data_IF_871846996039
#
_entry.id   IF_871846996039
#
_cell.length_a   1.000
_cell.length_b   1.000
_cell.length_c   1.000
_cell.angle_alpha   90.00
_cell.angle_beta   90.00
_cell.angle_gamma   90.00
#
_symmetry.space_group_name_H-M   'P 1'
#
loop_
_entity.id
_entity.type
_entity.pdbx_description
1 polymer ?
#
# COMPACT_ATOMS: atom_id res chain seq x y z
N UNK A 1 -9.28 25.34 3.81
CA UNK A 1 -9.84 24.85 2.47
C UNK A 1 -8.66 23.61 2.30
N UNK A 2 -8.88 22.43 2.96
CA UNK A 2 -7.59 21.15 2.80
C UNK A 2 -7.29 20.95 1.40
N UNK A 3 -5.63 21.11 1.07
CA UNK A 3 -5.61 20.78 -0.32
C UNK A 3 -6.03 19.25 -0.95
N UNK A 4 -6.38 19.35 -2.29
CA UNK A 4 -6.92 18.28 -2.88
C UNK A 4 -5.39 17.39 -2.87
N UNK A 5 -5.27 16.24 -1.93
CA UNK A 5 -4.20 14.88 -2.05
C UNK A 5 -4.93 14.70 -3.56
N UNK A 6 -4.49 13.00 -3.07
CA UNK A 6 -5.08 12.43 -4.05
C UNK A 6 -6.55 11.45 -4.53
N UNK A 7 -6.81 11.73 -5.75
CA UNK A 7 -8.19 11.34 -5.78
C UNK A 7 -8.92 11.21 -6.83
N UNK A 8 -9.21 9.76 -6.82
CA UNK A 8 -9.55 8.40 -7.72
C UNK A 8 -11.28 8.54 -8.13
N UNK A 9 -11.89 8.86 -9.34
CA UNK A 9 -13.41 8.88 -9.42
C UNK A 9 -13.35 8.07 -10.77
N UNK A 10 -14.30 6.93 -9.80
CA UNK A 10 -15.33 5.64 -11.00
C UNK A 10 -14.36 5.26 -11.90
N UNK A 11 -12.98 4.86 -11.13
CA UNK A 11 -11.81 4.35 -12.22
C UNK A 11 -12.31 2.99 -12.22
N UNK A 12 -12.21 2.62 -13.62
CA UNK A 12 -12.39 1.28 -14.25
C UNK A 12 -11.39 0.60 -15.18
N UNK A 13 -11.24 -0.35 -14.44
CA UNK A 13 -9.23 -1.09 -15.00
C UNK A 13 -10.06 -2.28 -15.42
N UNK A 14 -9.44 -2.94 -16.66
CA UNK A 14 -9.87 -4.38 -17.53
C UNK A 14 -8.49 -4.94 -17.85
N UNK A 15 -8.47 -6.06 -17.85
CA UNK A 15 -6.96 -6.66 -18.10
C UNK A 15 -7.88 -7.68 -18.84
N UNK A 16 -7.20 -7.31 -20.60
CA UNK A 16 -8.06 -8.54 -21.61
C UNK A 16 -9.65 -8.42 -21.37
N UNK A 17 -10.76 -9.71 -21.26
CA UNK A 17 -12.02 -9.53 -21.14
C UNK A 17 -12.44 -9.59 -19.08
N UNK A 18 -11.31 -9.20 -18.53
CA UNK A 18 -11.61 -8.88 -17.10
C UNK A 18 -11.58 -8.13 -17.05
N UNK A 19 -12.79 -8.05 -15.83
CA UNK A 19 -12.77 -6.47 -15.70
C UNK A 19 -12.32 -6.06 -14.02
N UNK A 20 -11.23 -5.71 -13.20
CA UNK A 20 -10.25 -5.99 -12.47
C UNK A 20 -11.02 -4.73 -11.30
N UNK A 21 -11.45 -3.63 -11.61
CA UNK A 21 -11.60 -2.66 -10.93
C UNK A 21 -13.02 -2.21 -11.48
N UNK A 22 -14.01 -1.74 -10.89
CA UNK A 22 -15.16 -1.41 -11.45
C UNK A 22 -15.76 -0.03 -10.86
N UNK A 23 -15.84 1.23 -11.32
CA UNK A 23 -15.87 2.32 -11.29
C UNK A 23 -15.48 2.80 -9.21
N UNK A 24 -14.60 2.61 -9.57
CA UNK A 24 -13.70 3.01 -7.55
C UNK A 24 -13.21 4.16 -7.65
N UNK A 25 -13.77 4.93 -6.60
CA UNK A 25 -13.68 6.12 -6.34
C UNK A 25 -13.05 6.11 -4.35
N UNK A 26 -11.82 6.87 -4.57
CA UNK A 26 -11.36 7.02 -3.07
C UNK A 26 -10.89 8.55 -3.31
N UNK A 27 -10.54 8.75 -1.66
CA UNK A 27 -9.65 10.10 -1.54
C UNK A 27 -9.00 9.66 -0.69
N UNK A 28 -7.11 10.72 -0.87
CA UNK A 28 -6.17 10.47 0.28
C UNK A 28 -6.15 11.99 0.41
N UNK A 29 -6.58 12.33 1.67
CA UNK A 29 -6.73 13.53 1.97
C UNK A 29 -5.19 14.17 2.07
N UNK A 30 -4.76 15.35 1.64
CA UNK A 30 -3.21 16.02 1.99
C UNK A 30 -2.78 15.79 3.46
N UNK A 31 -1.57 15.25 4.19
CA UNK A 31 -1.04 14.52 4.64
C UNK A 31 -1.69 13.86 5.86
N UNK A 32 -2.77 13.01 5.28
CA UNK A 32 -3.25 11.72 5.70
C UNK A 32 -2.63 10.47 5.27
N UNK A 33 -2.84 9.06 6.75
CA UNK A 33 -3.16 7.79 6.01
C UNK A 33 -4.35 7.30 5.55
N UNK A 34 -4.31 6.83 4.21
CA UNK A 34 -5.40 6.15 4.03
C UNK A 34 -5.39 4.30 3.52
N UNK A 35 -6.14 3.92 4.00
CA UNK A 35 -5.45 2.49 3.60
C UNK A 35 -7.41 1.62 2.68
N UNK A 36 -6.64 0.90 1.87
CA UNK A 36 -7.47 -0.14 0.80
C UNK A 36 -6.93 -1.33 1.76
N UNK A 37 -8.41 -1.72 2.19
CA UNK A 37 -8.49 -3.76 3.13
C UNK A 37 -9.03 -4.57 1.40
N UNK A 38 -8.86 -5.68 1.78
CA UNK A 38 -9.55 -6.19 0.58
C UNK A 38 -8.90 -7.79 0.75
N UNK A 39 -9.33 -8.82 0.21
CA UNK A 39 -8.86 -10.48 0.06
C UNK A 39 -8.25 -10.24 -1.06
N UNK A 40 -7.19 -11.54 -1.33
CA UNK A 40 -6.52 -11.32 -2.08
C UNK A 40 -7.05 -11.74 -3.62
N UNK A 41 -6.40 -10.94 -4.74
CA UNK A 41 -7.48 -10.69 -5.92
C UNK A 41 -8.43 -10.00 -5.97
N UNK A 42 -8.83 -8.90 -4.65
CA UNK A 42 -9.97 -7.83 -4.84
C UNK A 42 -9.58 -6.71 -5.88
N UNK A 43 -8.09 -6.81 -6.38
CA UNK A 43 -8.19 -5.46 -6.87
C UNK A 43 -7.12 -3.98 -6.67
N UNK A 44 -6.67 -4.70 -5.47
CA UNK A 44 -5.92 -3.83 -4.43
C UNK A 44 -4.49 -3.62 -5.45
N UNK A 45 -3.46 -3.77 -5.48
CA UNK A 45 -2.54 -3.76 -6.31
C UNK A 45 -2.69 -2.96 -8.06
N UNK A 46 -3.70 -3.69 -8.56
CA UNK A 46 -4.64 -2.76 -9.66
C UNK A 46 -4.59 -1.73 -9.92
N UNK A 47 -5.39 -1.16 -8.82
CA UNK A 47 -5.43 0.61 -8.20
C UNK A 47 -4.21 1.44 -8.06
N UNK A 48 -3.07 0.93 -7.33
CA UNK A 48 -2.00 0.79 -7.46
C UNK A 48 -0.91 1.24 -8.75
N UNK A 49 -1.17 0.08 -9.34
CA UNK A 49 -0.66 0.32 -10.73
C UNK A 49 -1.47 1.25 -11.83
N UNK A 50 -2.60 0.88 -11.53
CA UNK A 50 -3.14 2.33 -11.82
C UNK A 50 -3.03 4.24 -11.77
N UNK A 51 -2.82 4.07 -10.21
CA UNK A 51 -2.31 5.98 -9.32
C UNK A 51 -1.16 5.97 -10.60
N UNK A 52 -0.10 4.90 -10.10
CA UNK A 52 1.28 5.37 -10.50
C UNK A 52 1.44 4.99 -12.29
N UNK A 53 0.70 4.48 -12.99
CA UNK A 53 0.08 4.13 -14.72
C UNK A 53 1.51 3.29 -14.97
N UNK A 54 1.85 2.28 -14.13
CA UNK A 54 2.57 1.81 -14.32
C UNK A 54 1.86 0.03 -14.73
N UNK A 55 0.28 0.60 -14.82
CA UNK A 55 -0.87 -0.86 -15.22
C UNK A 55 -0.34 -1.54 -16.65
N UNK A 56 0.16 -0.25 -17.92
CA UNK A 56 0.26 -0.97 -18.89
C UNK A 56 1.49 -1.55 -19.26
N UNK A 57 2.36 -2.24 -18.12
CA UNK A 57 3.34 -3.21 -17.87
C UNK A 57 2.89 -4.63 -17.61
N UNK A 58 1.99 -4.64 -16.71
CA UNK A 58 1.10 -5.54 -16.88
C UNK A 58 -0.11 -5.80 -17.59
N UNK A 59 -0.05 -5.43 -18.58
CA UNK A 59 -0.94 -5.77 -19.34
C UNK A 59 -2.61 -4.99 -19.60
N UNK A 60 -2.66 -4.57 -18.14
CA UNK A 60 -3.99 -3.56 -17.75
C UNK A 60 -4.48 -2.42 -18.86
N UNK A 61 -5.46 -1.70 -18.65
CA UNK A 61 -5.74 -0.59 -19.36
C UNK A 61 -6.68 -0.07 -18.30
N UNK A 62 -6.47 1.14 -18.29
CA UNK A 62 -7.67 2.11 -17.33
C UNK A 62 -8.51 2.16 -18.44
N UNK A 63 -10.10 2.29 -18.63
CA UNK A 63 -11.59 2.09 -19.12
C UNK A 63 -12.19 3.35 -19.14
N UNK A 64 -12.17 3.54 -17.67
CA UNK A 64 -12.84 4.25 -17.59
C UNK A 64 -12.47 5.67 -15.93
N UNK A 65 -13.12 6.84 -15.72
CA UNK A 65 -12.72 7.38 -14.88
C UNK A 65 -11.74 8.52 -14.87
N UNK A 66 -11.06 8.80 -13.78
CA UNK A 66 -9.90 9.92 -13.77
C UNK A 66 -9.10 9.80 -12.45
N UNK A 67 -8.01 10.11 -12.16
CA UNK A 67 -7.34 9.82 -11.13
C UNK A 67 -6.51 11.48 -11.19
N UNK A 68 -6.36 12.25 -9.94
CA UNK A 68 -5.38 13.43 -9.78
C UNK A 68 -4.65 13.36 -8.67
N UNK A 69 -4.02 14.44 -8.92
CA UNK A 69 -3.36 14.40 -7.30
C UNK A 69 -3.12 16.22 -7.68
N UNK A 70 -3.35 17.12 -6.23
CA UNK A 70 -4.02 18.17 -6.35
C UNK A 70 -4.43 18.54 -7.55
N UNK A 71 -4.63 19.46 -8.16
CA UNK A 71 -5.12 20.42 -9.59
C UNK A 71 -4.81 19.54 -10.87
N UNK A 72 -3.78 18.41 -10.81
CA UNK A 72 -3.35 17.89 -12.11
C UNK A 72 -3.76 16.66 -12.08
N UNK A 73 -4.11 16.25 -13.32
CA UNK A 73 -4.68 14.82 -13.77
C UNK A 73 -3.46 14.52 -14.32
N UNK A 74 -3.45 13.13 -13.82
CA UNK A 74 -2.41 11.80 -14.24
C UNK A 74 -3.04 10.95 -15.05
N UNK A 75 -4.06 10.97 -15.80
CA UNK A 75 -4.44 10.62 -17.03
C UNK A 75 -3.69 10.59 -18.04
N UNK A 76 -3.48 9.78 -19.01
CA UNK A 76 -2.46 9.76 -20.36
C UNK A 76 -1.26 9.94 -19.98
N UNK A 77 -0.67 10.85 -18.66
CA UNK A 77 0.92 10.80 -18.23
C UNK A 77 1.68 9.64 -18.07
N UNK A 78 3.11 9.60 -18.81
CA UNK A 78 4.30 8.28 -18.46
C UNK A 78 4.25 8.16 -16.64
N UNK A 79 4.69 6.95 -16.60
CA UNK A 79 5.34 7.08 -15.04
C UNK A 79 6.26 8.02 -14.45
N UNK A 80 7.13 7.92 -15.21
CA UNK A 80 7.97 9.71 -14.99
C UNK A 80 7.72 10.44 -14.79
N UNK A 81 6.12 10.95 -15.48
CA UNK A 81 5.67 12.27 -15.13
C UNK A 81 5.01 12.17 -13.64
N UNK A 82 4.60 10.88 -13.50
CA UNK A 82 3.47 10.64 -12.32
C UNK A 82 4.54 11.00 -11.13
N UNK A 83 6.05 10.25 -11.04
CA UNK A 83 6.51 10.64 -9.95
C UNK A 83 6.98 11.93 -10.05
N UNK A 84 7.01 12.88 -11.11
CA UNK A 84 7.75 13.82 -11.39
C UNK A 84 6.37 15.18 -10.54
N UNK A 85 5.09 14.56 -10.85
CA UNK A 85 3.82 15.08 -9.81
C UNK A 85 3.69 15.05 -8.62
N UNK A 86 4.66 14.02 -8.04
CA UNK A 86 4.57 13.99 -6.27
C UNK A 86 3.83 12.60 -6.28
N UNK A 87 4.05 11.63 -6.73
CA UNK A 87 3.26 10.05 -6.37
C UNK A 87 4.21 9.38 -6.56
N UNK A 88 4.75 8.29 -5.47
CA UNK A 88 5.86 7.63 -6.05
C UNK A 88 5.18 5.97 -5.40
N UNK A 89 5.30 4.88 -5.70
CA UNK A 89 5.26 3.89 -5.45
C UNK A 89 5.71 2.70 -5.20
N UNK A 90 5.53 2.03 -3.93
CA UNK A 90 6.40 0.89 -3.85
C UNK A 90 5.66 -0.55 -3.82
N UNK A 91 5.73 -1.06 -4.63
CA UNK A 91 5.50 -2.01 -5.17
C UNK A 91 5.47 -3.35 -4.19
N UNK A 92 4.74 -4.45 -4.18
CA UNK A 92 5.06 -5.29 -3.51
C UNK A 92 5.98 -6.48 -3.93
N UNK A 93 6.63 -7.08 -2.94
CA UNK A 93 7.61 -8.12 -3.12
C UNK A 93 9.21 -7.24 -3.40
N UNK A 94 9.16 -6.13 -2.37
CA UNK A 94 10.47 -5.31 -2.26
C UNK A 94 11.09 -4.49 -3.84
N UNK A 95 11.33 -5.27 -4.59
CA UNK A 95 11.76 -4.78 -5.79
C UNK A 95 12.83 -4.05 -5.92
N UNK A 96 13.76 -4.50 -4.95
CA UNK A 96 15.21 -3.50 -5.05
C UNK A 96 16.26 -4.31 -6.23
N UNK A 97 17.01 -3.02 -6.44
CA UNK A 97 18.02 -3.57 -7.50
C UNK A 97 18.90 -4.47 -6.97
N UNK A 98 18.94 -5.58 -6.80
CA UNK A 98 19.90 -6.60 -5.98
C UNK A 98 21.21 -6.85 -6.06
N UNK A 99 21.56 -6.02 -7.30
CA UNK A 99 23.08 -6.53 -7.80
C UNK A 99 23.92 -4.52 -7.58
N UNK A 100 22.90 -3.90 -7.32
CA UNK A 100 23.44 -2.40 -7.41
C UNK A 100 23.37 -2.38 -5.16
N UNK A 101 24.57 -1.10 -4.80
CA UNK A 101 24.63 -0.52 -4.08
C UNK A 101 23.20 -0.51 -3.27
N UNK A 102 23.37 -0.13 -1.47
CA UNK A 102 21.85 0.38 -1.19
C UNK A 102 22.09 2.00 -1.64
N UNK A 103 23.50 2.41 -1.71
CA UNK A 103 23.61 4.05 -2.10
C UNK A 103 23.28 4.51 -3.32
N UNK A 104 23.34 3.05 -4.26
CA UNK A 104 22.87 3.32 -5.42
C UNK A 104 21.50 3.05 -5.98
N UNK A 105 20.86 2.09 -5.00
CA UNK A 105 19.32 1.88 -5.31
C UNK A 105 18.83 3.58 -5.41
N UNK A 106 19.23 4.21 -3.80
CA UNK A 106 18.61 5.41 -3.33
C UNK A 106 18.93 6.33 -4.58
N UNK A 107 20.13 6.34 -4.89
CA UNK A 107 19.97 7.29 -6.20
C UNK A 107 19.38 7.45 -6.89
N UNK A 108 19.67 5.80 -7.67
CA UNK A 108 18.26 5.23 -8.48
C UNK A 108 16.79 6.28 -8.33
N UNK A 109 16.61 5.50 -6.97
CA UNK A 109 15.13 6.66 -6.49
C UNK A 109 15.21 8.37 -7.01
N UNK A 110 15.98 8.98 -6.81
CA UNK A 110 16.15 10.24 -6.51
C UNK A 110 16.22 11.01 -8.25
N UNK A 111 16.30 10.23 -9.36
CA UNK A 111 16.22 10.70 -10.74
C UNK A 111 14.62 11.02 -11.10
N UNK A 112 13.50 10.49 -10.59
CA UNK A 112 12.73 11.41 -10.82
C UNK A 112 11.91 12.70 -10.21
N UNK A 113 12.74 12.94 -8.99
CA UNK A 113 12.82 14.19 -8.50
C UNK A 113 13.79 15.20 -8.45
N UNK A 114 14.00 16.58 -8.03
CA UNK A 114 14.11 17.91 -8.13
C UNK A 114 16.49 17.38 -7.68
N UNK A 115 17.08 17.49 -8.42
CA UNK A 115 18.44 17.42 -8.25
C UNK A 115 19.14 18.04 -6.74
N UNK A 116 17.95 19.19 -6.93
CA UNK A 116 18.79 20.42 -5.80
C UNK A 116 18.45 19.99 -4.46
N UNK A 117 17.00 19.13 -3.79
CA UNK A 117 16.07 17.82 -3.37
C UNK A 117 16.95 17.12 -2.92
N UNK A 118 17.70 16.47 -3.63
CA UNK A 118 18.63 14.76 -3.54
C UNK A 118 19.32 15.05 -2.12
N UNK A 119 20.34 15.74 -1.84
CA UNK A 119 21.21 15.96 -0.25
C UNK A 119 19.93 15.84 0.66
N UNK A 120 19.16 16.76 0.79
CA UNK A 120 18.09 16.47 1.78
C UNK A 120 17.28 15.12 2.03
N UNK A 121 16.44 14.82 0.88
CA UNK A 121 15.83 13.88 0.70
C UNK A 121 16.80 12.47 1.15
N UNK A 122 18.43 12.34 1.00
CA UNK A 122 19.09 11.21 1.10
C UNK A 122 19.10 11.29 2.86
N UNK A 123 19.03 12.62 3.51
CA UNK A 123 19.43 12.59 5.28
C UNK A 123 18.20 12.54 5.59
N UNK A 124 17.24 12.86 5.04
CA UNK A 124 15.77 12.34 5.61
C UNK A 124 15.79 10.77 5.63
N UNK A 125 16.25 10.32 4.58
CA UNK A 125 16.09 9.08 4.26
C UNK A 125 17.19 8.24 5.53
N UNK A 126 18.81 8.81 5.55
CA UNK A 126 19.61 8.32 6.70
C UNK A 126 18.46 8.54 8.27
N UNK A 127 17.99 9.79 8.63
CA UNK A 127 17.20 9.39 9.92
C UNK A 127 16.01 8.95 9.92
N UNK A 128 15.38 8.22 8.86
CA UNK A 128 14.28 6.93 9.21
C UNK A 128 15.06 5.70 8.84
N UNK A 129 16.19 5.34 8.32
CA UNK A 129 16.42 4.34 8.27
C UNK A 129 18.41 4.27 8.39
N UNK A 130 18.67 4.34 9.95
CA UNK A 130 20.13 4.71 9.67
C UNK A 130 21.03 3.51 9.16
N UNK A 131 20.30 2.31 9.29
CA UNK A 131 20.63 0.94 8.73
C UNK A 131 21.02 0.95 7.38
N UNK A 132 20.49 1.85 6.57
CA UNK A 132 20.93 1.78 5.03
C UNK A 132 21.93 2.81 4.87
N UNK A 133 22.30 4.17 5.92
CA UNK A 133 23.73 4.97 5.92
C UNK A 133 24.87 3.85 6.04
N UNK A 134 24.71 3.43 7.20
CA UNK A 134 25.67 1.79 7.50
C UNK A 134 25.82 1.32 6.54
N UNK A 135 25.17 0.23 5.74
CA UNK A 135 25.46 -0.44 5.07
C UNK A 135 24.94 0.28 3.56
N UNK A 136 25.53 1.46 3.07
CA UNK A 136 25.77 2.36 1.95
C UNK A 136 26.37 1.44 0.90
N UNK A 137 27.20 1.28 0.98
CA UNK A 137 28.33 -0.07 0.29
C UNK A 137 27.78 -1.20 0.20
N UNK A 138 27.47 -1.45 0.54
CA UNK A 138 26.14 -3.26 0.41
C UNK A 138 25.47 -3.25 -0.77
N UNK A 139 25.74 -4.58 -1.17
CA UNK A 139 24.57 -5.05 -2.51
C UNK A 139 23.70 -5.20 -1.42
N UNK A 140 22.14 -4.35 -2.44
CA UNK A 140 20.66 -4.67 -1.97
C UNK A 140 20.65 -6.08 -1.55
N UNK A 141 21.03 -7.12 -2.70
CA UNK A 141 20.75 -8.34 -2.36
C UNK A 141 21.39 -9.18 -0.94
N UNK A 142 22.28 -8.85 -0.08
CA UNK A 142 22.48 -9.46 0.62
C UNK A 142 22.00 -9.23 2.27
N UNK A 143 21.32 -7.93 1.57
CA UNK A 143 20.30 -7.20 2.97
C UNK A 143 19.00 -8.43 3.49
N UNK A 144 18.78 -8.14 4.70
CA UNK A 144 17.37 -9.27 5.24
C UNK A 144 16.39 -8.67 4.69
N UNK A 145 14.96 -9.40 4.70
CA UNK A 145 14.20 -9.21 4.00
C UNK A 145 13.68 -7.98 4.68
N UNK A 146 13.61 -7.04 6.03
CA UNK A 146 13.33 -6.25 6.30
C UNK A 146 13.74 -4.77 5.85
N UNK A 147 15.30 -4.94 5.77
CA UNK A 147 16.34 -4.27 5.48
C UNK A 147 16.16 -3.74 3.67
N UNK A 148 15.15 -4.57 2.98
CA UNK A 148 15.42 -4.98 1.86
C UNK A 148 14.11 -3.82 1.60
N UNK A 149 12.84 -4.22 2.30
CA UNK A 149 11.54 -3.37 2.26
C UNK A 149 12.03 -2.07 3.04
N UNK A 150 12.63 -1.62 3.93
CA UNK A 150 13.27 -0.12 4.03
C UNK A 150 13.90 0.74 3.00
N UNK A 151 14.83 -0.31 2.59
CA UNK A 151 15.18 0.60 1.06
C UNK A 151 14.00 0.41 0.05
N UNK A 152 13.53 -0.43 -0.50
CA UNK A 152 12.18 -0.07 -1.45
C UNK A 152 11.67 0.84 -0.65
N UNK A 153 10.99 1.21 0.32
CA UNK A 153 10.41 2.89 0.68
C UNK A 153 11.42 4.02 0.89
N UNK A 154 12.46 3.46 1.00
CA UNK A 154 14.00 5.03 1.34
C UNK A 154 13.92 5.04 -0.08
N UNK A 155 14.03 4.55 -1.37
CA UNK A 155 14.07 4.59 -2.66
C UNK A 155 12.79 5.38 -2.98
N UNK A 156 11.81 5.05 -2.50
CA UNK A 156 10.57 5.99 -3.23
C UNK A 156 10.54 7.54 -2.83
N UNK A 157 11.10 7.38 -1.06
CA UNK A 157 11.51 8.61 -0.89
C UNK A 157 11.85 9.69 -1.15
N UNK A 158 13.00 8.98 -2.02
CA UNK A 158 14.09 9.81 -2.75
C UNK A 158 13.51 10.86 -3.74
N UNK A 159 12.45 10.55 -4.12
CA UNK A 159 11.95 11.36 -4.77
C UNK A 159 11.05 12.49 -4.50
N UNK A 160 11.01 12.74 -3.10
CA UNK A 160 10.37 13.90 -2.09
C UNK A 160 8.70 13.93 -3.19
N UNK A 161 7.93 12.51 -2.60
CA UNK A 161 6.69 12.14 -3.23
C UNK A 161 5.51 13.08 -1.87
N UNK A 162 4.77 13.98 -2.68
CA UNK A 162 3.64 14.30 -1.99
C UNK A 162 2.40 13.01 -1.46
N UNK A 163 2.57 12.27 -2.42
CA UNK A 163 1.69 10.93 -2.59
C UNK A 163 2.92 9.82 -1.86
N UNK A 164 2.42 8.70 -1.52
CA UNK A 164 3.33 7.10 -1.29
C UNK A 164 2.23 6.40 -1.18
N UNK A 165 2.47 5.86 -2.37
CA UNK A 165 1.70 4.86 -2.19
C UNK A 165 2.58 2.90 -1.85
N UNK A 166 1.99 2.20 -1.16
CA UNK A 166 2.86 1.30 -0.40
C UNK A 166 1.78 -0.12 -0.67
N UNK A 167 1.98 -1.44 -1.27
CA UNK A 167 1.33 -2.34 -1.46
C UNK A 167 1.56 -3.16 -0.48
N UNK A 168 1.07 -3.97 0.09
CA UNK A 168 1.89 -5.07 0.87
C UNK A 168 2.77 -4.66 1.86
N UNK A 169 2.92 -3.74 2.31
CA UNK A 169 4.91 -3.27 3.00
C UNK A 169 5.20 -4.54 4.16
N UNK A 170 4.32 -4.46 5.03
CA UNK A 170 4.70 -6.19 5.66
C UNK A 170 4.34 -7.22 5.38
N UNK A 171 4.43 -7.81 4.44
CA UNK A 171 3.72 -8.78 3.99
C UNK A 171 5.34 -9.81 3.91
N UNK A 172 5.31 -10.98 4.49
CA UNK A 172 6.01 -11.98 4.71
C UNK A 172 7.35 -11.37 5.18
N UNK A 173 7.16 -10.44 6.20
CA UNK A 173 7.92 -10.22 7.35
C UNK A 173 7.62 -10.24 8.65
N UNK A 174 8.93 -10.54 9.05
CA UNK A 174 8.68 -11.11 11.19
C UNK A 174 7.73 -9.90 11.87
N UNK A 175 6.77 -10.35 12.95
CA UNK A 175 6.14 -9.46 13.20
C UNK A 175 6.93 -7.79 14.32
N UNK A 176 7.91 -8.09 14.68
CA UNK A 176 8.93 -7.43 14.74
C UNK A 176 9.22 -5.57 13.34
N UNK A 177 9.51 -6.54 12.76
CA UNK A 177 9.78 -5.78 11.36
C UNK A 177 8.75 -5.22 10.68
N UNK A 178 7.71 -5.83 10.88
CA UNK A 178 6.13 -5.34 10.31
C UNK A 178 6.01 -4.20 11.00
N UNK A 179 6.03 -4.29 12.37
CA UNK A 179 5.63 -3.06 13.73
C UNK A 179 6.46 -1.88 13.21
N UNK A 180 7.88 -2.25 13.06
CA UNK A 180 8.93 -1.14 12.64
C UNK A 180 8.37 -0.73 10.68
N UNK A 181 8.36 -0.89 9.85
CA UNK A 181 7.53 -0.47 9.20
C UNK A 181 6.32 0.40 8.93
N UNK A 182 5.03 0.12 9.96
CA UNK A 182 4.14 0.95 10.55
C UNK A 182 4.62 2.22 10.99
N UNK A 183 5.40 1.85 12.08
CA UNK A 183 5.78 3.11 12.68
C UNK A 183 6.57 4.07 12.25
N UNK A 184 7.29 3.91 10.83
CA UNK A 184 8.10 4.69 9.37
C UNK A 184 7.42 4.75 8.88
N UNK A 185 5.85 4.07 8.00
CA UNK A 185 4.75 5.21 7.41
C UNK A 185 4.16 6.12 8.76
N UNK A 186 4.40 6.26 9.85
CA UNK A 186 3.72 7.09 10.83
C UNK A 186 4.47 8.44 10.65
N UNK A 187 5.83 7.74 11.07
CA UNK A 187 7.19 9.08 10.96
C UNK A 187 6.75 9.81 9.36
N UNK A 188 6.89 8.98 8.43
CA UNK A 188 6.91 9.30 7.07
C UNK A 188 5.71 10.74 7.12
N UNK A 189 4.37 10.04 7.38
CA UNK A 189 3.25 10.86 7.50
C UNK A 189 3.17 12.22 8.14
N UNK A 190 3.76 12.17 9.28
CA UNK A 190 4.04 13.25 10.26
C UNK A 190 5.07 14.21 9.48
N UNK A 191 5.84 13.57 8.68
CA UNK A 191 6.49 14.40 8.25
C UNK A 191 5.98 15.28 6.85
N UNK A 192 4.63 14.89 6.34
CA UNK A 192 3.79 15.80 5.47
C UNK A 192 3.53 14.57 4.59
N UNK A 193 4.52 13.77 4.17
CA UNK A 193 3.52 12.89 3.37
C UNK A 193 2.54 12.05 3.36
N UNK A 194 1.35 12.15 2.37
CA UNK A 194 0.38 11.59 2.09
C UNK A 194 0.41 10.08 1.87
N UNK A 195 -0.15 8.96 2.97
CA UNK A 195 -0.41 7.53 2.54
C UNK A 195 -1.40 7.39 1.93
N UNK A 196 -1.15 6.45 1.27
CA UNK A 196 -2.40 5.04 0.20
C UNK A 196 -1.61 4.11 0.58
N UNK A 197 -1.94 3.29 1.64
CA UNK A 197 -1.47 1.51 2.13
C UNK A 197 -2.58 0.94 1.41
N UNK A 198 -2.02 -0.29 0.86
CA UNK A 198 -2.44 -1.39 0.69
C UNK A 198 -1.93 -2.38 1.54
N UNK A 199 -2.53 -3.22 2.73
CA UNK A 199 -2.57 -4.30 3.60
C UNK A 199 -3.58 -5.50 3.45
N UNK A 200 -2.79 -6.78 3.68
CA UNK A 200 -3.91 -7.93 3.99
C UNK A 200 -4.27 -7.60 5.82
N UNK A 201 -3.18 -7.54 6.74
CA UNK A 201 -3.26 -7.10 7.64
C UNK A 201 -4.12 -6.16 8.29
N UNK A 202 -5.11 -5.93 8.18
CA UNK A 202 -6.19 -5.57 8.40
C UNK A 202 -6.35 -4.29 9.88
N UNK A 203 -5.77 -5.20 11.04
CA UNK A 203 -5.91 -4.71 12.23
C UNK A 203 -4.41 -3.95 12.52
N UNK A 204 -3.43 -3.99 11.57
CA UNK A 204 -2.40 -3.15 11.49
C UNK A 204 -2.41 -1.74 10.38
N UNK A 205 -3.62 -1.91 9.47
CA UNK A 205 -3.73 -0.90 8.61
C UNK A 205 -4.67 0.13 9.49
N UNK A 206 -5.64 -0.07 9.43
CA UNK A 206 -6.46 0.06 10.76
C UNK A 206 -5.92 1.06 11.76
N UNK A 207 -4.99 0.92 12.50
CA UNK A 207 -4.54 1.50 13.24
C UNK A 207 -3.18 2.76 12.69
N UNK A 208 -3.25 2.50 11.65
CA UNK A 208 -2.68 3.72 10.93
C UNK A 208 -3.01 4.87 10.68
N UNK A 209 -4.06 4.48 9.37
CA UNK A 209 -5.27 4.86 8.73
C UNK A 209 -6.34 6.11 9.67
N UNK A 210 -6.18 7.08 9.10
CA UNK A 210 -7.26 8.34 9.66
C UNK A 210 -8.67 7.55 8.84
N UNK A 211 -8.65 7.11 7.65
CA UNK A 211 -10.19 6.37 6.62
C UNK A 211 -9.55 5.08 5.97
N UNK A 212 -10.61 4.06 5.86
CA UNK A 212 -10.44 2.74 5.01
C UNK A 212 -11.20 2.80 3.97
N UNK A 213 -11.21 1.87 3.33
CA UNK A 213 -12.35 1.85 2.28
C UNK A 213 -11.55 0.61 1.99
N UNK A 214 -12.87 -0.41 2.00
CA UNK A 214 -13.04 -2.14 1.80
C UNK A 214 -12.88 -2.65 0.41
N UNK A 215 -12.50 -2.84 -0.87
CA UNK A 215 -12.33 -3.81 -1.74
C UNK A 215 -12.61 -4.98 -2.05
N UNK A 216 -13.63 -5.05 -2.75
CA UNK A 216 -14.47 -6.35 -2.91
C UNK A 216 -14.25 -6.68 -4.35
N UNK A 217 -14.05 -7.50 -5.15
CA UNK A 217 -14.18 -8.35 -6.54
C UNK A 217 -14.10 -6.88 -7.78
N UNK A 218 -13.21 -5.64 -6.94
CA UNK A 218 -12.86 -4.76 -8.21
C UNK A 218 -14.27 -3.38 -7.59
N UNK A 219 -14.98 -3.62 -6.39
CA UNK A 219 -15.25 -2.51 -6.04
C UNK A 219 -15.70 -2.03 -4.70
N UNK A 220 -15.42 -0.90 -4.43
CA UNK A 220 -15.51 -0.36 -2.77
C UNK A 220 -17.05 -0.82 -2.22
N UNK A 221 -16.80 -1.83 -1.13
CA UNK A 221 -18.20 -1.95 -0.73
C UNK A 221 -18.39 -1.13 0.63
N UNK A 222 -17.22 -0.63 1.56
CA UNK A 222 -17.45 0.09 2.42
C UNK A 222 -16.57 0.67 2.73
N UNK A 223 -16.89 2.18 3.30
CA UNK A 223 -15.72 3.37 3.28
C UNK A 223 -16.16 4.08 4.67
N UNK A 224 -15.25 4.59 5.14
CA UNK A 224 -14.97 5.82 5.90
C UNK A 224 -14.29 6.02 6.97
N UNK A 225 -14.15 6.22 8.49
CA UNK A 225 -13.40 6.80 9.38
C UNK A 225 -12.60 5.33 9.67
N UNK A 226 -11.16 5.03 10.00
CA UNK A 226 -10.44 3.92 10.28
C UNK A 226 -11.13 3.19 11.60
N UNK A 227 -11.30 3.80 12.16
CA UNK A 227 -11.70 3.64 13.98
C UNK A 227 -13.13 3.23 13.87
N UNK A 228 -14.43 3.71 13.02
CA UNK A 228 -15.53 2.93 12.79
C UNK A 228 -15.41 2.01 12.14
N UNK A 229 -14.86 1.45 11.21
CA UNK A 229 -14.84 0.42 10.37
C UNK A 229 -13.60 -0.28 11.48
N UNK A 230 -12.98 -0.45 11.94
CA UNK A 230 -12.57 -1.22 12.99
C UNK A 230 -12.84 -1.84 14.01
N UNK A 231 -14.26 -0.94 14.32
CA UNK A 231 -15.50 -1.55 15.65
C UNK A 231 -16.45 -2.04 14.78
N UNK A 232 -16.62 -2.33 13.68
CA UNK A 232 -17.44 -3.18 12.97
C UNK A 232 -17.44 -4.02 12.86
N UNK A 233 -18.92 -5.15 13.30
CA UNK A 233 -18.86 -6.69 13.16
C UNK A 233 -18.65 -6.97 11.92
N UNK A 234 -19.08 -6.27 10.76
CA UNK A 234 -18.49 -7.35 9.67
C UNK A 234 -17.00 -7.29 9.29
N UNK A 235 -16.15 -6.20 9.59
CA UNK A 235 -14.82 -5.50 9.17
C UNK A 235 -14.35 -6.77 10.34
N UNK A 236 -14.46 -6.72 11.53
CA UNK A 236 -13.82 -7.78 12.63
C UNK A 236 -13.75 -8.92 11.70
N UNK A 237 -15.26 -9.35 11.74
CA UNK A 237 -15.25 -11.21 11.39
C UNK A 237 -14.73 -11.27 10.20
N UNK A 238 -14.55 -10.53 9.24
CA UNK A 238 -14.11 -11.02 7.70
C UNK A 238 -12.32 -10.55 7.61
N UNK A 239 -11.87 -9.93 8.58
CA UNK A 239 -10.80 -8.78 8.58
C UNK A 239 -9.74 -9.35 9.91
N UNK A 240 -10.41 -9.27 10.73
CA UNK A 240 -9.69 -9.10 12.26
C UNK A 240 -9.54 -10.32 12.61
N UNK A 241 -10.30 -11.53 12.24
CA UNK A 241 -10.49 -12.52 12.62
C UNK A 241 -10.45 -13.28 14.29
N UNK A 242 -11.65 -11.92 14.37
CA UNK A 242 -12.63 -12.20 15.99
C UNK A 242 -13.72 -13.24 15.25
N UNK A 243 -13.82 -14.32 15.93
CA UNK A 243 -14.62 -15.38 15.67
C UNK A 243 -15.64 -15.05 16.74
N UNK A 244 -16.82 -15.03 16.65
CA UNK A 244 -17.78 -14.14 17.71
C UNK A 244 -18.08 -15.75 18.92
N UNK A 245 -17.56 -15.37 19.92
CA UNK A 245 -17.48 -16.30 21.27
C UNK A 245 -19.33 -17.49 21.14
N UNK A 246 -20.30 -16.79 20.54
CA UNK A 246 -21.28 -17.23 20.57
C UNK A 246 -21.45 -18.65 19.32
N UNK A 247 -20.43 -17.89 18.18
CA UNK A 247 -20.15 -18.77 17.18
C UNK A 247 -19.40 -20.24 17.22
N UNK A 248 -18.48 -19.91 18.06
CA UNK A 248 -17.51 -21.05 18.84
C UNK A 248 -18.75 -22.01 19.34
N UNK A 249 -19.85 -21.59 20.54
CA UNK A 249 -20.57 -22.11 20.84
C UNK A 249 -21.49 -23.15 20.54
N UNK A 250 -22.34 -22.45 18.60
CA UNK A 250 -22.88 -23.72 18.45
C UNK A 250 -21.70 -24.46 17.52
N UNK A 251 -20.91 -24.11 17.21
CA UNK A 251 -19.87 -25.16 16.37
C UNK A 251 -19.35 -26.22 17.24
N UNK A 252 -19.44 -26.17 18.45
CA UNK A 252 -18.91 -27.33 19.67
C UNK A 252 -20.06 -28.14 19.97
N UNK A 253 -21.42 -27.60 19.63
CA UNK A 253 -23.06 -28.40 19.75
C UNK A 253 -23.00 -29.17 18.38
N UNK A 254 -22.11 -28.93 17.49
CA UNK A 254 -22.80 -29.57 15.75
C UNK A 254 -21.40 -30.61 15.85
N UNK A 255 -20.38 -30.04 16.70
CA UNK A 255 -19.08 -31.37 16.39
C UNK A 255 -18.93 -32.50 17.86
N UNK A 256 -19.93 -32.23 18.27
CA UNK A 256 -20.68 -33.70 19.38
C UNK A 256 -21.64 -34.82 18.22
N UNK A 257 -22.03 -34.64 17.08
CA UNK A 257 -22.57 -35.31 16.45
C UNK A 257 -21.74 -36.32 15.41
N UNK A 258 -21.45 -37.52 16.68
CA UNK A 258 -20.32 -38.99 15.93
C UNK A 258 -21.15 -39.42 15.01
N UNK A 259 -19.79 -38.89 13.67
CA UNK A 259 -20.13 -39.56 12.40
C UNK A 259 -20.29 -41.60 12.82
N UNK A 260 -21.21 -42.03 12.18
CA UNK A 260 -21.55 -43.11 12.30
C UNK A 260 -20.38 -43.66 10.93
N UNK A 261 -19.77 -44.90 11.16
CA UNK A 261 -18.83 -45.39 10.28
C UNK A 261 -19.58 -46.24 9.39
N UNK A 262 -19.35 -45.67 7.99
CA UNK A 262 -20.03 -46.43 6.77
C UNK A 262 -19.18 -47.76 7.24
N UNK A 263 -20.59 -48.66 6.89
CA UNK A 263 -20.33 -50.34 6.65
C UNK A 263 -20.70 -50.22 5.22
N UNK A 264 -19.58 -50.86 4.75
CA UNK A 264 -19.61 -51.45 3.61
C UNK A 264 -19.84 -52.52 3.45
#
# INVERSE_FOLDING_TARGET
MGGSGLVVRELSVGYGPVRALRRVSLEVPEGSVVTVLGSNGAGKSTLLRAISRTLSFHGGTVTEGEIRVDDRRLDGLAPDRVVAAGVSHVPEGRQVFSRMTVADNLRAGGLGGSRTGRPQALARVHELFPVLAERAQQRAGLLSGGEQQMLAVARALMAVPKVLLLDEPSLGLAPLMAQRIAETVREINEQGTSVLLVEQNAALALRLATRAYVLEVGEVTLSGPAAELAASDEVRRRYLGVVDEDAAADADQVAGRTLTPWKG
#
